data_IF_789440764870
#
_entry.id   IF_789440764870
#
_cell.length_a   1.000
_cell.length_b   1.000
_cell.length_c   1.000
_cell.angle_alpha   90.00
_cell.angle_beta   90.00
_cell.angle_gamma   90.00
#
_symmetry.space_group_name_H-M   'P 1'
#
loop_
_entity.id
_entity.type
_entity.pdbx_description
1 polymer ?
#
# COMPACT_ATOMS: atom_id res chain seq x y z
N UNK A 1 -7.44 16.64 14.72
CA UNK A 1 -6.30 17.03 14.65
C UNK A 1 -6.39 19.05 15.39
N UNK A 2 -5.06 18.86 16.61
CA UNK A 2 -5.58 20.27 17.00
C UNK A 2 -4.43 21.19 16.93
N UNK A 3 -5.05 22.29 16.48
CA UNK A 3 -4.30 23.76 15.68
C UNK A 3 -3.78 24.05 16.78
N UNK A 4 -2.40 24.55 15.97
CA UNK A 4 -1.52 25.52 17.02
C UNK A 4 -1.87 26.77 17.11
N UNK A 5 -2.66 27.46 18.51
CA UNK A 5 -3.02 28.36 19.27
C UNK A 5 -2.31 29.94 18.41
N UNK A 6 -0.85 29.94 18.76
CA UNK A 6 0.08 30.65 18.14
C UNK A 6 0.28 30.78 17.13
N UNK A 7 0.30 31.95 15.89
CA UNK A 7 0.47 31.34 14.56
C UNK A 7 1.85 31.78 14.52
N UNK A 8 2.42 31.28 13.56
CA UNK A 8 3.65 31.23 12.83
C UNK A 8 3.63 32.47 12.33
N UNK A 9 5.03 33.53 12.66
CA UNK A 9 5.14 35.02 12.10
C UNK A 9 6.24 34.69 11.24
N UNK A 10 6.42 34.72 9.93
CA UNK A 10 6.85 35.15 9.10
C UNK A 10 7.41 36.35 8.76
N UNK A 11 8.35 37.04 8.37
CA UNK A 11 9.12 37.86 7.73
C UNK A 11 8.45 38.84 6.52
N UNK A 12 7.64 39.83 6.61
CA UNK A 12 6.63 40.55 5.82
C UNK A 12 7.75 40.81 4.85
N UNK A 13 7.76 40.75 3.59
CA UNK A 13 8.23 41.29 2.25
C UNK A 13 7.64 42.38 1.33
N UNK A 14 6.52 42.50 1.59
CA UNK A 14 5.23 43.10 0.34
C UNK A 14 3.89 43.17 1.80
N UNK A 15 3.46 44.53 1.25
CA UNK A 15 2.44 45.10 2.21
C UNK A 15 1.36 44.56 2.04
N UNK A 16 0.40 43.74 0.57
CA UNK A 16 -0.34 42.64 0.77
C UNK A 16 -0.46 41.16 1.67
N UNK A 17 1.28 41.05 2.04
CA UNK A 17 1.18 40.05 3.47
C UNK A 17 0.14 40.58 4.13
N UNK A 18 0.50 41.38 5.14
CA UNK A 18 -0.64 41.84 5.93
C UNK A 18 -1.99 41.46 5.83
N UNK A 19 -2.60 41.60 4.50
CA UNK A 19 -3.70 41.28 4.46
C UNK A 19 -4.21 39.94 4.27
N UNK A 20 -3.07 38.93 3.59
CA UNK A 20 -3.23 37.40 3.62
C UNK A 20 -3.21 36.92 4.64
N UNK A 21 -4.64 36.11 4.91
CA UNK A 21 -4.95 35.52 6.03
C UNK A 21 -3.88 33.79 6.07
N UNK A 22 -3.86 33.37 4.71
CA UNK A 22 -3.04 32.00 3.88
C UNK A 22 -1.82 32.03 3.30
N UNK A 23 -0.93 31.35 4.15
CA UNK A 23 0.65 31.53 3.94
C UNK A 23 0.34 30.86 2.44
N UNK A 24 0.02 29.86 1.79
CA UNK A 24 -0.20 29.30 0.96
C UNK A 24 -1.59 29.11 0.35
N UNK A 25 -2.04 30.63 -0.44
CA UNK A 25 -3.32 30.61 -1.04
C UNK A 25 -3.56 29.35 -2.13
N UNK A 26 -2.77 29.24 -3.17
CA UNK A 26 -2.75 28.41 -4.46
C UNK A 26 -3.28 26.89 -3.91
N UNK A 27 -3.13 26.60 -2.60
CA UNK A 27 -2.48 24.81 -2.07
C UNK A 27 -4.01 24.54 -2.06
N UNK A 28 -4.69 23.76 -2.28
CA UNK A 28 -5.80 23.26 -1.50
C UNK A 28 -5.90 23.09 -0.42
N UNK A 29 -7.10 23.00 0.11
CA UNK A 29 -7.85 23.23 1.27
C UNK A 29 -7.21 21.69 2.34
N UNK A 30 -7.57 21.85 3.34
CA UNK A 30 -7.17 20.42 3.97
C UNK A 30 -7.82 19.12 3.36
N UNK A 31 -9.05 19.18 3.43
CA UNK A 31 -10.21 18.24 2.81
C UNK A 31 -9.94 17.67 1.09
N UNK A 32 -9.69 19.17 0.18
CA UNK A 32 -9.47 18.72 -1.23
C UNK A 32 -8.05 18.33 -0.96
N UNK A 33 -6.86 18.59 -0.49
CA UNK A 33 -5.74 17.85 -0.57
C UNK A 33 -5.43 16.44 -0.35
N UNK A 34 -6.22 16.06 0.96
CA UNK A 34 -6.15 14.73 1.51
C UNK A 34 -7.08 14.04 -0.03
N UNK A 35 -8.22 14.61 -0.12
CA UNK A 35 -8.88 13.65 -1.63
C UNK A 35 -8.08 13.72 -2.48
N UNK A 36 -7.34 14.77 -2.78
CA UNK A 36 -6.12 14.60 -3.94
C UNK A 36 -5.38 13.80 -3.75
N UNK A 37 -4.62 13.10 -2.78
CA UNK A 37 -3.65 12.12 -2.10
C UNK A 37 -4.05 10.96 -1.97
N UNK A 38 -5.90 10.37 -1.97
CA UNK A 38 -6.56 9.18 -1.78
C UNK A 38 -6.55 9.14 -3.39
N UNK A 39 -7.18 9.99 -3.90
CA UNK A 39 -7.10 9.43 -5.57
C UNK A 39 -5.67 9.21 -6.18
N UNK A 40 -4.43 10.02 -5.87
CA UNK A 40 -3.31 9.51 -6.74
C UNK A 40 -3.19 8.49 -5.88
N UNK A 41 -3.11 7.54 -5.05
CA UNK A 41 -3.06 6.60 -4.43
C UNK A 41 -3.77 5.67 -4.66
N UNK A 42 -5.11 5.80 -5.11
CA UNK A 42 -6.15 5.09 -5.74
C UNK A 42 -5.22 4.40 -7.51
N UNK A 43 -5.34 5.80 -8.06
CA UNK A 43 -4.68 5.36 -9.42
C UNK A 43 -3.51 4.78 -9.78
N UNK A 44 -2.68 4.89 -8.89
CA UNK A 44 -1.14 4.04 -8.32
C UNK A 44 -2.06 2.75 -8.24
N UNK A 45 -3.04 2.42 -7.06
CA UNK A 45 -3.11 0.83 -7.07
C UNK A 45 -4.04 -0.06 -8.04
N UNK A 46 -4.59 1.17 -8.65
CA UNK A 46 -5.62 0.26 -10.31
C UNK A 46 -4.66 0.09 -11.19
N UNK A 47 -3.48 1.03 -11.58
CA UNK A 47 -2.06 0.80 -11.99
C UNK A 47 -1.41 -0.69 -11.73
N UNK A 48 -1.14 -0.79 -10.39
CA UNK A 48 -0.57 -1.93 -9.82
C UNK A 48 -1.39 -3.34 -10.15
N UNK A 49 -2.55 -3.22 -10.27
CA UNK A 49 -3.17 -4.46 -10.20
C UNK A 49 -3.17 -4.54 -11.23
N UNK A 50 -3.69 -3.75 -12.87
CA UNK A 50 -3.92 -4.40 -13.59
C UNK A 50 -3.85 -5.46 -14.50
N UNK A 51 -2.41 -5.98 -14.13
CA UNK A 51 -1.94 -7.31 -15.05
C UNK A 51 -2.51 -8.63 -14.09
N UNK A 52 -3.02 -8.09 -13.07
CA UNK A 52 -4.14 -8.99 -12.13
C UNK A 52 -2.71 -9.81 -10.89
N UNK A 53 -3.34 -10.77 -10.17
CA UNK A 53 -2.94 -10.79 -8.83
C UNK A 53 -1.63 -12.27 -9.46
N UNK A 54 -0.18 -12.06 -9.42
CA UNK A 54 0.73 -13.09 -9.26
C UNK A 54 0.96 -14.06 -8.34
N UNK A 55 0.88 -15.25 -8.18
CA UNK A 55 1.19 -16.42 -7.54
C UNK A 55 2.43 -16.20 -6.94
N UNK A 56 2.89 -16.21 -5.68
CA UNK A 56 3.73 -15.54 -5.37
C UNK A 56 4.62 -17.23 -4.65
N UNK A 57 5.93 -17.67 -5.00
CA UNK A 57 6.86 -18.52 -4.20
C UNK A 57 6.45 -18.57 -2.62
N UNK A 58 6.95 -19.69 -2.03
CA UNK A 58 6.85 -19.76 -0.72
C UNK A 58 7.94 -18.97 0.27
N UNK A 59 9.49 -19.29 -0.37
CA UNK A 59 10.43 -18.45 -0.17
C UNK A 59 9.75 -16.60 -0.18
N UNK A 60 9.05 -15.67 -0.69
CA UNK A 60 8.87 -14.15 -0.99
C UNK A 60 7.31 -14.21 -0.43
N UNK A 61 7.09 -15.02 0.11
CA UNK A 61 5.78 -14.69 1.43
C UNK A 61 6.50 -14.14 2.19
N UNK A 62 5.41 -13.18 2.93
CA UNK A 62 6.15 -12.04 3.87
C UNK A 62 6.22 -13.15 5.35
N UNK A 63 7.19 -12.38 6.36
CA UNK A 63 7.75 -13.64 7.27
C UNK A 63 7.11 -13.98 7.93
N UNK A 64 5.69 -13.76 8.15
CA UNK A 64 4.57 -14.10 9.53
C UNK A 64 4.09 -14.96 8.84
N UNK A 65 3.92 -15.74 7.11
CA UNK A 65 3.21 -16.98 5.90
C UNK A 65 4.24 -17.95 5.74
N UNK A 66 5.43 -17.15 5.47
CA UNK A 66 6.95 -17.74 5.13
C UNK A 66 7.11 -18.94 5.81
N UNK A 67 7.53 -18.79 7.17
CA UNK A 67 7.77 -20.35 8.21
C UNK A 67 6.80 -20.90 8.24
N UNK A 68 5.59 -20.58 8.27
CA UNK A 68 4.50 -21.15 8.94
C UNK A 68 4.10 -22.44 7.23
N UNK A 69 4.50 -21.80 5.96
CA UNK A 69 4.11 -22.36 4.83
C UNK A 69 5.26 -24.12 4.67
N UNK A 70 6.71 -23.33 4.73
CA UNK A 70 7.79 -23.71 4.46
C UNK A 70 7.93 -25.19 5.57
N UNK A 71 7.79 -24.63 7.53
CA UNK A 71 7.16 -26.29 7.96
C UNK A 71 6.33 -27.28 7.36
N UNK A 72 5.29 -26.35 7.00
CA UNK A 72 3.58 -27.51 6.47
C UNK A 72 4.93 -28.07 5.30
N UNK A 73 5.69 -27.95 4.81
CA UNK A 73 5.94 -28.71 3.41
C UNK A 73 7.00 -29.27 4.14
N UNK A 74 7.72 -29.24 5.11
CA UNK A 74 9.28 -29.92 5.09
C UNK A 74 9.42 -31.51 5.31
N UNK A 75 8.15 -31.80 5.84
CA UNK A 75 8.35 -33.40 6.22
C UNK A 75 7.97 -33.98 4.60
N UNK A 76 7.20 -33.02 3.38
CA UNK A 76 7.17 -33.91 2.36
C UNK A 76 8.25 -33.69 1.19
N UNK A 77 9.41 -32.32 1.59
CA UNK A 77 10.25 -31.77 0.79
C UNK A 77 11.56 -32.72 1.36
N UNK A 78 11.25 -33.31 1.96
CA UNK A 78 12.51 -34.65 2.42
C UNK A 78 12.75 -35.79 1.55
N UNK A 79 11.06 -35.71 1.41
CA UNK A 79 11.04 -36.73 0.03
C UNK A 79 11.40 -36.43 -1.66
N UNK A 80 11.36 -36.40 -2.15
CA UNK A 80 11.61 -36.27 -3.84
C UNK A 80 10.47 -36.75 -4.21
N UNK A 81 9.48 -36.32 -4.44
CA UNK A 81 8.28 -37.06 -5.18
C UNK A 81 7.55 -35.94 -5.80
N UNK A 82 7.31 -35.97 -7.22
CA UNK A 82 6.09 -34.77 -8.01
C UNK A 82 4.89 -34.97 -7.59
N UNK A 83 3.90 -33.90 -6.99
CA UNK A 83 2.55 -34.13 -7.23
C UNK A 83 2.57 -33.75 -5.50
N UNK A 84 3.07 -33.82 -4.77
CA UNK A 84 2.86 -33.25 -3.38
C UNK A 84 2.38 -31.89 -3.14
N UNK A 85 1.07 -31.92 -2.59
CA UNK A 85 0.67 -30.25 -2.42
C UNK A 85 0.06 -30.05 -1.37
N UNK A 86 0.21 -29.03 -0.03
CA UNK A 86 -0.44 -29.03 1.12
C UNK A 86 -1.43 -28.07 1.30
N UNK A 87 -2.34 -28.04 1.77
CA UNK A 87 -3.54 -26.90 1.72
C UNK A 87 -3.14 -26.36 2.84
N UNK A 88 -2.53 -25.12 2.83
CA UNK A 88 -2.42 -24.28 4.26
C UNK A 88 -3.35 -23.61 4.42
N UNK A 89 -3.84 -22.91 5.30
CA UNK A 89 -5.15 -22.10 5.51
C UNK A 89 -4.48 -20.30 5.03
N UNK A 90 -3.15 -20.30 5.66
CA UNK A 90 -2.64 -18.86 5.25
C UNK A 90 -2.04 -18.21 4.33
N UNK A 91 -2.75 -19.26 2.72
CA UNK A 91 -2.50 -18.68 1.68
C UNK A 91 -2.79 -17.56 1.14
N UNK A 92 -2.20 -17.21 -0.30
CA UNK A 92 -2.92 -16.54 -0.69
C UNK A 92 -4.11 -16.73 -1.14
N UNK A 93 -4.97 -15.29 -1.00
CA UNK A 93 -6.32 -16.00 -1.75
C UNK A 93 -6.53 -16.07 -3.06
N UNK A 94 -7.43 -16.93 -3.23
CA UNK A 94 -7.76 -16.72 -4.81
C UNK A 94 -8.14 -15.40 -5.06
N UNK A 95 -7.90 -14.92 -6.78
CA UNK A 95 -8.12 -13.67 -7.07
C UNK A 95 -9.75 -13.86 -7.73
N UNK A 96 -10.49 -14.84 -8.07
CA UNK A 96 -12.05 -15.24 -8.13
C UNK A 96 -11.61 -14.90 -10.12
N UNK A 97 -10.91 -14.79 -10.92
CA UNK A 97 -10.73 -14.39 -12.21
C UNK A 97 -9.44 -15.07 -12.53
N UNK A 98 -9.55 -15.73 -14.12
CA UNK A 98 -8.16 -15.78 -15.03
C UNK A 98 -7.12 -14.76 -15.16
N UNK A 99 -6.08 -15.22 -14.24
CA UNK A 99 -4.96 -14.29 -14.33
C UNK A 99 -3.94 -14.42 -15.45
N UNK A 100 -3.11 -14.25 -16.19
CA UNK A 100 -1.87 -14.13 -16.90
C UNK A 100 -0.63 -15.19 -16.23
N UNK A 101 -0.60 -15.19 -14.93
CA UNK A 101 0.55 -15.40 -14.14
C UNK A 101 0.05 -17.01 -13.70
N UNK A 102 -1.07 -17.01 -13.48
CA UNK A 102 -1.96 -18.33 -13.21
C UNK A 102 -2.25 -19.50 -14.08
#
# INVERSE_FOLDING_TARGET
MALHRLLKRPKITNAQMLLMRRREPYKPTMKDRQEIRNREKLEYFEKKNAEGLMFVPETALPPWQKSLALNACAKASSMNFRGFRVRVVDKQDEPGFPTPFR
#
